data_IF_865884449530
#
_entry.id   IF_865884449530
#
_cell.length_a   1.000
_cell.length_b   1.000
_cell.length_c   1.000
_cell.angle_alpha   90.00
_cell.angle_beta   90.00
_cell.angle_gamma   90.00
#
_symmetry.space_group_name_H-M   'P 1'
#
loop_
_entity.id
_entity.type
_entity.pdbx_description
1 polymer ?
#
# COMPACT_ATOMS: atom_id res chain seq x y z
N UNK A 1 23.30 -16.33 49.81
CA UNK A 1 22.39 -17.64 49.55
C UNK A 1 21.14 -16.54 49.15
N UNK A 2 21.45 -16.14 47.72
CA UNK A 2 20.57 -16.07 46.48
C UNK A 2 20.29 -16.73 45.56
N UNK A 3 19.18 -17.64 45.52
CA UNK A 3 19.40 -18.44 44.12
C UNK A 3 18.33 -17.76 42.92
N UNK A 4 19.47 -17.53 42.24
CA UNK A 4 18.81 -16.94 40.86
C UNK A 4 17.59 -18.06 39.95
N UNK A 5 16.74 -17.56 40.02
CA UNK A 5 15.50 -18.26 39.48
C UNK A 5 15.77 -18.21 38.00
N UNK A 6 16.52 -19.03 37.11
CA UNK A 6 16.53 -18.34 35.77
C UNK A 6 15.14 -19.35 34.67
N UNK A 7 14.15 -17.90 34.52
CA UNK A 7 13.00 -18.38 33.83
C UNK A 7 13.24 -18.94 32.64
N UNK A 8 13.34 -19.99 32.24
CA UNK A 8 13.27 -20.77 31.01
C UNK A 8 12.48 -20.64 30.16
N UNK A 9 12.45 -19.54 28.87
CA UNK A 9 11.19 -19.25 28.40
C UNK A 9 11.01 -20.24 27.25
N UNK A 10 10.34 -20.90 27.73
CA UNK A 10 10.08 -22.16 26.45
C UNK A 10 9.03 -21.40 25.02
N UNK A 11 9.53 -20.85 23.94
CA UNK A 11 8.82 -20.66 23.27
C UNK A 11 8.26 -21.88 22.30
N UNK A 12 7.34 -22.17 22.45
CA UNK A 12 6.55 -23.56 21.88
C UNK A 12 5.89 -23.02 20.68
N UNK A 13 7.11 -22.77 19.48
CA UNK A 13 6.54 -23.21 18.25
C UNK A 13 5.06 -24.21 18.08
N UNK A 14 4.31 -24.18 18.26
CA UNK A 14 3.07 -24.60 17.65
C UNK A 14 3.29 -24.79 16.18
N UNK A 15 4.42 -26.15 15.65
CA UNK A 15 4.57 -26.55 14.65
C UNK A 15 2.75 -27.37 14.44
N UNK A 16 2.13 -26.60 13.43
CA UNK A 16 0.80 -27.18 13.32
C UNK A 16 1.06 -28.18 12.09
N UNK A 17 1.32 -29.26 12.48
CA UNK A 17 1.54 -31.12 11.67
C UNK A 17 0.13 -30.82 11.17
N UNK A 18 0.01 -30.23 9.54
CA UNK A 18 -1.20 -30.08 8.80
C UNK A 18 -1.23 -31.60 8.57
N UNK A 19 -1.84 -32.74 9.27
CA UNK A 19 -2.10 -33.79 8.94
C UNK A 19 -2.75 -33.61 7.58
N UNK A 20 -2.62 -34.05 6.66
CA UNK A 20 -3.22 -34.12 5.08
C UNK A 20 -4.49 -34.92 4.97
N UNK A 21 -5.36 -34.27 5.37
CA UNK A 21 -7.18 -35.08 5.09
C UNK A 21 -6.91 -33.58 3.88
N UNK A 22 -6.74 -33.87 3.18
CA UNK A 22 -7.43 -33.32 1.78
C UNK A 22 -8.79 -33.53 1.59
N UNK A 23 -9.57 -32.18 2.21
CA UNK A 23 -10.87 -31.70 2.22
C UNK A 23 -11.36 -31.55 0.69
N UNK A 24 -12.35 -32.26 0.40
CA UNK A 24 -12.95 -31.61 -0.57
C UNK A 24 -12.80 -30.41 -1.64
N UNK A 25 -12.70 -29.27 -0.53
CA UNK A 25 -12.64 -28.14 -0.70
C UNK A 25 -11.22 -27.85 -1.00
N UNK A 26 -10.21 -28.83 -0.72
CA UNK A 26 -8.79 -28.51 -1.07
C UNK A 26 -8.33 -29.00 -2.94
N UNK A 27 -8.88 -30.22 -3.21
CA UNK A 27 -9.38 -30.66 -4.53
C UNK A 27 -9.60 -29.43 -5.45
N UNK A 28 -10.82 -28.98 -4.99
CA UNK A 28 -11.42 -28.21 -5.54
C UNK A 28 -10.75 -26.94 -6.22
N UNK A 29 -10.25 -26.22 -4.96
CA UNK A 29 -9.14 -25.07 -5.20
C UNK A 29 -8.01 -25.54 -5.97
N UNK A 30 -7.44 -26.59 -5.94
CA UNK A 30 -6.51 -26.94 -6.47
C UNK A 30 -6.68 -27.22 -8.15
N UNK A 31 -7.86 -27.42 -8.24
CA UNK A 31 -8.32 -28.01 -9.79
C UNK A 31 -8.53 -26.82 -10.62
N UNK A 32 -9.03 -25.65 -9.77
CA UNK A 32 -9.26 -24.14 -10.13
C UNK A 32 -8.14 -23.56 -10.25
N UNK A 33 -7.30 -23.76 -9.79
CA UNK A 33 -5.67 -23.26 -9.56
C UNK A 33 -4.88 -23.51 -11.18
N UNK A 34 -4.86 -24.80 -10.91
CA UNK A 34 -4.37 -25.45 -12.17
C UNK A 34 -4.97 -25.07 -13.12
N UNK A 35 -6.09 -25.01 -13.40
CA UNK A 35 -7.24 -24.50 -14.58
C UNK A 35 -6.38 -22.67 -14.99
N UNK A 36 -6.41 -22.03 -13.82
CA UNK A 36 -6.42 -20.60 -14.37
C UNK A 36 -4.45 -20.61 -14.54
N UNK A 37 -3.91 -21.52 -13.78
CA UNK A 37 -2.27 -20.82 -14.20
C UNK A 37 -1.72 -22.03 -15.34
N UNK A 38 -2.31 -22.66 -15.62
CA UNK A 38 -2.10 -23.96 -16.86
C UNK A 38 -0.89 -24.96 -16.44
N UNK A 39 -0.52 -24.80 -15.15
CA UNK A 39 0.18 -25.99 -14.68
C UNK A 39 -0.07 -26.40 -13.47
N UNK A 40 0.38 -27.46 -12.84
CA UNK A 40 0.30 -28.25 -11.34
C UNK A 40 0.95 -27.63 -10.70
N UNK A 41 -0.04 -27.43 -9.32
CA UNK A 41 0.39 -26.49 -8.46
C UNK A 41 1.03 -27.37 -7.59
N UNK A 42 0.65 -28.41 -7.60
CA UNK A 42 1.13 -29.64 -6.26
C UNK A 42 0.47 -29.60 -4.92
N UNK A 43 1.30 -28.47 -4.22
CA UNK A 43 0.69 -28.45 -2.40
C UNK A 43 0.49 -26.96 -2.50
N UNK A 44 -0.98 -26.97 -1.81
CA UNK A 44 -1.16 -25.33 -1.65
C UNK A 44 -0.36 -25.15 -0.36
N UNK A 45 0.21 -26.08 0.13
CA UNK A 45 1.27 -25.60 1.53
C UNK A 45 1.64 -24.15 1.12
N UNK A 46 2.65 -24.44 -0.35
CA UNK A 46 3.17 -23.40 -0.81
C UNK A 46 2.97 -22.21 -1.04
N UNK A 47 1.85 -22.00 -1.38
CA UNK A 47 1.24 -20.71 -1.44
C UNK A 47 0.39 -20.27 -0.61
N UNK A 48 0.09 -21.09 0.33
CA UNK A 48 -0.73 -20.55 1.69
C UNK A 48 0.32 -20.10 2.64
N UNK A 49 1.81 -20.36 2.71
CA UNK A 49 3.06 -19.55 3.31
C UNK A 49 3.33 -18.52 2.62
N UNK A 50 3.11 -17.28 3.81
CA UNK A 50 3.59 -16.04 3.22
C UNK A 50 4.94 -15.88 2.69
N UNK A 51 5.04 -15.23 1.99
CA UNK A 51 6.52 -14.89 0.75
C UNK A 51 7.52 -14.14 1.93
N UNK A 52 6.84 -12.89 2.87
CA UNK A 52 7.43 -12.23 3.50
C UNK A 52 6.27 -11.89 4.86
N UNK A 53 7.24 -11.72 5.98
CA UNK A 53 6.73 -11.50 7.23
C UNK A 53 6.52 -9.57 6.91
N UNK A 54 5.84 -8.96 7.96
CA UNK A 54 5.19 -7.94 7.57
C UNK A 54 6.14 -6.76 8.06
N UNK A 55 7.00 -7.42 9.18
CA UNK A 55 8.29 -6.69 9.88
C UNK A 55 10.00 -6.59 8.48
N UNK A 56 9.61 -7.88 7.78
CA UNK A 56 10.69 -7.52 6.24
C UNK A 56 10.26 -6.85 5.46
N UNK A 57 9.14 -6.03 5.63
CA UNK A 57 8.71 -4.79 4.41
C UNK A 57 9.10 -3.77 4.91
N UNK A 58 9.75 -2.92 4.29
CA UNK A 58 9.99 -1.31 4.55
C UNK A 58 9.37 0.02 4.36
N UNK A 59 8.89 1.02 4.50
CA UNK A 59 7.79 1.99 4.19
C UNK A 59 9.30 3.13 3.79
N UNK A 60 10.64 2.55 3.62
CA UNK A 60 11.12 3.73 2.98
C UNK A 60 11.62 4.49 3.66
N UNK A 61 11.65 3.98 4.86
CA UNK A 61 13.12 4.61 5.59
C UNK A 61 12.32 6.25 6.44
N UNK A 62 13.03 6.88 7.22
CA UNK A 62 12.86 8.42 7.01
C UNK A 62 13.18 9.05 6.09
N UNK A 63 12.16 10.54 5.27
CA UNK A 63 12.51 11.28 4.58
C UNK A 63 13.71 11.77 4.88
N UNK A 64 14.65 12.23 3.75
CA UNK A 64 15.89 13.30 4.30
C UNK A 64 15.02 14.79 3.48
N UNK A 65 15.53 16.06 3.67
CA UNK A 65 15.10 17.16 2.98
C UNK A 65 15.81 18.21 2.52
N UNK A 66 15.86 18.40 1.14
CA UNK A 66 16.60 18.93 0.59
C UNK A 66 15.89 20.41 -0.56
N UNK A 67 16.46 21.26 -0.48
CA UNK A 67 15.87 22.38 -1.31
C UNK A 67 16.50 22.61 -2.78
N UNK A 68 14.91 22.02 -3.76
CA UNK A 68 15.25 22.36 -4.90
C UNK A 68 14.23 23.93 -5.44
N UNK A 69 14.99 24.57 -5.90
CA UNK A 69 14.72 25.63 -6.32
C UNK A 69 14.17 26.33 -5.14
N UNK A 70 12.67 26.55 -5.85
CA UNK A 70 11.88 27.50 -4.67
C UNK A 70 11.18 26.46 -3.74
N UNK A 71 11.34 25.27 -3.79
CA UNK A 71 10.50 23.86 -3.47
C UNK A 71 11.68 23.68 -2.58
N UNK A 72 11.10 23.26 -1.16
CA UNK A 72 11.99 22.48 0.11
C UNK A 72 11.19 21.03 -0.42
N UNK A 73 11.71 20.12 -0.43
CA UNK A 73 11.17 18.80 -0.82
C UNK A 73 11.66 17.59 0.21
N UNK A 74 11.00 16.69 0.44
CA UNK A 74 11.13 15.29 1.45
C UNK A 74 11.62 14.40 0.06
N UNK A 75 12.09 13.51 0.86
CA UNK A 75 12.96 12.70 -0.16
C UNK A 75 13.35 11.08 0.70
N UNK A 76 12.90 10.10 -0.23
CA UNK A 76 13.23 8.89 0.98
C UNK A 76 14.32 8.12 0.31
N UNK A 77 14.57 7.07 0.92
CA UNK A 77 16.07 6.56 0.80
C UNK A 77 16.36 5.84 -0.78
N UNK A 78 14.80 5.83 -1.19
CA UNK A 78 15.03 5.16 -2.86
C UNK A 78 14.94 6.27 -4.13
N UNK A 79 14.80 7.62 -3.48
CA UNK A 79 14.93 8.88 -4.27
C UNK A 79 13.84 9.23 -4.64
N UNK A 80 12.60 8.82 -4.47
CA UNK A 80 11.40 9.26 -4.52
C UNK A 80 11.00 10.77 -3.96
N UNK A 81 10.29 11.46 -4.34
CA UNK A 81 9.59 12.99 -3.63
C UNK A 81 8.52 11.89 -2.66
N UNK A 82 8.60 12.61 -1.69
CA UNK A 82 7.47 12.25 -0.99
C UNK A 82 6.49 13.61 -0.30
N UNK A 83 7.26 14.50 -0.42
CA UNK A 83 6.12 16.12 -0.54
C UNK A 83 7.28 16.60 -1.15
N UNK A 84 6.52 17.66 -1.30
CA UNK A 84 7.04 19.23 -1.46
C UNK A 84 6.53 20.31 -1.02
N UNK A 85 6.48 21.42 -0.27
CA UNK A 85 6.36 22.90 -0.72
C UNK A 85 7.04 23.89 -0.76
N UNK A 86 6.56 24.62 -1.28
CA UNK A 86 6.91 25.94 -2.16
C UNK A 86 6.97 27.16 -1.22
N UNK A 87 8.49 27.21 -1.20
CA UNK A 87 8.52 28.71 -0.23
C UNK A 87 8.79 29.44 -0.83
N UNK A 88 7.85 30.82 -0.16
CA UNK A 88 7.73 32.17 -0.76
C UNK A 88 8.95 32.58 0.72
N UNK A 89 9.48 33.59 0.14
CA UNK A 89 10.12 34.19 1.13
C UNK A 89 9.54 35.86 0.69
N UNK A 90 8.99 36.56 2.34
CA UNK A 90 8.54 38.04 1.96
C UNK A 90 7.39 38.54 1.62
N UNK A 91 7.08 38.14 0.12
CA UNK A 91 6.14 38.29 -0.14
C UNK A 91 5.17 37.12 -1.04
N UNK A 92 4.36 36.52 0.30
CA UNK A 92 3.17 35.40 0.01
C UNK A 92 2.38 35.59 -1.60
N UNK A 93 1.91 37.03 -1.99
CA UNK A 93 1.62 36.78 -3.12
C UNK A 93 2.05 36.90 -4.09
N UNK A 94 3.02 37.68 -4.51
CA UNK A 94 3.90 37.36 -5.42
C UNK A 94 4.74 35.99 -6.13
N UNK A 95 4.84 35.51 -5.03
CA UNK A 95 5.37 34.19 -5.20
C UNK A 95 4.67 32.64 -5.15
N UNK A 96 3.43 33.47 -4.52
CA UNK A 96 1.79 32.38 -5.18
C UNK A 96 1.97 31.93 -6.47
N UNK A 97 1.94 33.61 -7.25
CA UNK A 97 1.67 32.94 -8.71
C UNK A 97 2.81 32.97 -9.65
N UNK A 98 4.05 32.32 -9.12
CA UNK A 98 5.16 31.60 -9.69
C UNK A 98 4.89 29.80 -9.14
N UNK A 99 4.16 29.52 -7.95
CA UNK A 99 3.19 28.21 -7.66
C UNK A 99 2.80 27.76 -9.04
N UNK A 100 2.97 26.53 -9.27
CA UNK A 100 2.41 25.63 -10.54
C UNK A 100 0.71 26.08 -10.23
N UNK A 101 0.12 25.97 -11.44
CA UNK A 101 -1.48 26.29 -11.38
C UNK A 101 -2.14 24.55 -11.25
N UNK A 102 -1.73 23.91 -11.85
CA UNK A 102 -2.17 22.25 -11.91
C UNK A 102 -1.02 21.40 -11.63
N UNK A 103 -1.71 20.18 -11.22
CA UNK A 103 -1.00 18.96 -11.37
C UNK A 103 -0.12 18.62 -12.25
N UNK A 104 -0.30 19.15 -13.52
CA UNK A 104 0.13 18.57 -15.07
C UNK A 104 1.49 19.54 -14.62
N UNK A 105 1.12 20.81 -14.22
CA UNK A 105 2.73 21.72 -14.15
C UNK A 105 4.05 20.94 -13.38
N UNK A 106 3.58 20.02 -12.48
CA UNK A 106 4.65 19.08 -11.95
C UNK A 106 5.19 17.79 -12.10
N UNK A 107 4.22 17.59 -13.62
CA UNK A 107 4.96 16.60 -14.91
C UNK A 107 6.48 16.83 -14.95
N UNK A 108 7.03 15.66 -14.49
CA UNK A 108 8.51 15.99 -15.27
C UNK A 108 9.45 17.04 -14.40
N UNK A 109 9.10 17.37 -12.84
CA UNK A 109 9.67 18.05 -12.01
C UNK A 109 9.87 16.92 -10.90
N UNK A 110 8.32 16.31 -10.54
CA UNK A 110 8.50 15.61 -9.05
C UNK A 110 7.90 14.31 -9.47
N UNK A 111 7.32 13.77 -10.51
CA UNK A 111 6.32 12.27 -11.30
C UNK A 111 7.08 12.86 -12.45
N UNK A 112 6.37 11.13 -13.07
CA UNK A 112 6.19 11.78 -14.51
C UNK A 112 5.15 10.81 -14.93
N UNK A 113 4.32 11.78 -15.21
CA UNK A 113 2.66 11.11 -15.93
C UNK A 113 3.34 11.47 -17.74
N UNK A 114 3.12 9.84 -18.00
CA UNK A 114 3.01 9.20 -19.45
C UNK A 114 1.78 8.10 -20.04
N UNK A 115 1.84 7.53 -21.26
CA UNK A 115 0.97 6.95 -20.95
C UNK A 115 0.81 5.71 -20.42
N UNK A 116 1.53 5.53 -19.48
CA UNK A 116 1.36 3.94 -18.59
C UNK A 116 0.96 4.85 -17.25
N UNK A 117 1.20 6.20 -16.70
CA UNK A 117 0.91 6.84 -15.66
C UNK A 117 -0.03 7.79 -15.40
N UNK A 118 -1.03 7.99 -14.59
CA UNK A 118 -1.91 8.70 -14.31
C UNK A 118 -2.57 9.05 -13.27
N UNK A 119 -2.61 9.91 -12.46
CA UNK A 119 -3.28 10.89 -11.72
C UNK A 119 -4.48 11.21 -11.66
N UNK A 120 -5.53 10.17 -11.03
CA UNK A 120 -7.21 10.31 -11.10
C UNK A 120 -7.77 10.73 -9.86
N UNK A 121 -8.34 12.32 -10.19
CA UNK A 121 -9.29 12.37 -8.59
C UNK A 121 -10.11 12.25 -8.35
N UNK A 122 -9.82 11.78 -6.31
CA UNK A 122 -10.63 11.16 -6.07
C UNK A 122 -11.59 11.84 -5.80
N UNK A 123 -10.99 12.89 -4.49
CA UNK A 123 -12.14 13.85 -3.77
C UNK A 123 -11.35 15.43 -4.03
N UNK A 124 -12.10 16.37 -3.58
CA UNK A 124 -11.78 17.91 -3.37
C UNK A 124 -12.27 18.51 -2.05
N UNK A 125 -11.62 18.94 -1.35
CA UNK A 125 -12.15 19.54 -0.15
C UNK A 125 -12.09 21.16 -0.05
N UNK A 126 -12.77 21.91 0.03
CA UNK A 126 -12.56 23.50 0.31
C UNK A 126 -12.04 23.63 1.12
N UNK A 127 -11.75 24.36 1.67
CA UNK A 127 -11.64 24.70 3.39
C UNK A 127 -11.66 26.42 3.17
N UNK A 128 -12.54 27.39 4.23
CA UNK A 128 -13.16 28.47 4.09
C UNK A 128 -11.68 29.51 4.22
N UNK A 129 -11.80 30.33 3.54
CA UNK A 129 -10.45 31.37 4.09
C UNK A 129 -10.25 31.67 5.51
N UNK A 130 -8.73 31.81 5.99
CA UNK A 130 -8.62 31.77 7.45
C UNK A 130 -8.89 33.38 7.64
N UNK A 131 -9.19 33.80 8.78
CA UNK A 131 -9.25 35.19 9.14
C UNK A 131 -7.80 36.27 9.25
N UNK A 132 -6.65 35.57 8.84
CA UNK A 132 -5.73 36.19 8.35
C UNK A 132 -4.83 36.57 7.05
N UNK A 133 -5.62 35.83 6.18
CA UNK A 133 -4.94 35.64 4.66
C UNK A 133 -6.78 35.74 3.82
N UNK A 134 -7.81 36.35 4.06
CA UNK A 134 -9.27 36.54 3.62
C UNK A 134 -9.34 36.65 1.90
N UNK A 135 -8.19 36.30 1.43
CA UNK A 135 -8.06 35.84 -0.16
C UNK A 135 -7.87 34.76 -0.96
N UNK A 136 -7.69 34.05 0.23
CA UNK A 136 -6.86 32.71 0.13
C UNK A 136 -7.72 31.45 0.22
N UNK A 137 -8.98 31.14 0.24
CA UNK A 137 -9.91 29.89 -0.22
C UNK A 137 -8.36 28.72 -0.11
N UNK A 138 -8.61 27.83 0.66
CA UNK A 138 -7.35 26.54 0.41
C UNK A 138 -8.65 25.45 -0.48
N UNK A 139 -7.72 24.75 -1.18
CA UNK A 139 -8.74 23.36 -1.45
C UNK A 139 -7.02 22.69 -1.42
N UNK A 140 -8.00 21.42 -1.18
CA UNK A 140 -7.33 19.80 -0.76
C UNK A 140 -7.49 18.96 -1.99
N UNK A 141 -6.71 18.74 -2.80
CA UNK A 141 -7.39 17.78 -4.15
C UNK A 141 -6.56 16.32 -3.72
N UNK A 142 -7.44 15.38 -3.62
CA UNK A 142 -6.66 14.12 -3.46
C UNK A 142 -7.05 13.46 -4.53
N UNK A 143 -5.67 12.48 -4.87
CA UNK A 143 -5.63 11.59 -6.25
C UNK A 143 -5.30 9.96 -5.47
N UNK A 144 -5.44 9.61 -6.44
CA UNK A 144 -5.00 8.04 -6.30
C UNK A 144 -4.05 7.79 -8.14
N UNK A 145 -2.79 7.20 -8.25
CA UNK A 145 -2.19 6.96 -8.70
C UNK A 145 -2.52 5.88 -9.69
N UNK A 146 -2.20 5.71 -10.74
CA UNK A 146 -2.65 4.35 -11.70
C UNK A 146 -1.40 4.02 -12.49
N UNK A 147 -1.23 2.84 -12.17
CA UNK A 147 -0.09 2.01 -13.54
C UNK A 147 -1.06 1.70 -14.64
N UNK A 148 -1.06 1.66 -15.97
CA UNK A 148 -1.73 1.16 -16.87
C UNK A 148 -3.02 0.78 -16.98
N UNK A 149 -3.75 1.96 -16.07
CA UNK A 149 -4.69 1.96 -15.60
C UNK A 149 -5.54 0.77 -14.39
N UNK A 150 -4.55 -0.05 -13.78
CA UNK A 150 -4.43 -0.50 -12.25
C UNK A 150 -3.90 0.23 -11.44
N UNK A 151 -5.11 0.51 -10.15
CA UNK A 151 -4.71 1.23 -9.27
C UNK A 151 -2.73 1.05 -8.37
N UNK A 152 -2.17 1.83 -8.04
CA UNK A 152 -0.95 1.80 -7.33
C UNK A 152 -1.27 1.81 -5.75
N UNK A 153 -1.09 0.52 -5.46
CA UNK A 153 -1.18 0.67 -3.72
C UNK A 153 -0.55 1.88 -3.06
N UNK A 154 -0.95 2.27 -2.46
CA UNK A 154 -0.93 3.30 -1.11
C UNK A 154 0.21 4.82 -2.25
N UNK A 155 -0.35 4.03 -3.36
CA UNK A 155 0.03 5.75 -4.35
C UNK A 155 -1.22 6.73 -3.84
N UNK A 156 -1.26 7.78 -3.56
CA UNK A 156 -2.13 8.49 -2.78
C UNK A 156 -1.20 9.70 -2.83
N UNK A 157 -2.22 10.88 -3.39
CA UNK A 157 -1.40 12.40 -2.96
C UNK A 157 -2.28 12.94 -2.90
N UNK A 158 -2.04 14.08 -2.07
CA UNK A 158 -2.81 15.16 -1.66
C UNK A 158 -2.16 17.13 -1.88
N UNK A 159 -2.27 17.58 -2.90
CA UNK A 159 -2.48 18.63 -3.42
C UNK A 159 -3.33 19.68 -2.29
N UNK A 160 -2.08 20.73 -2.10
CA UNK A 160 -2.88 22.23 -1.39
C UNK A 160 -2.61 22.84 -2.46
N UNK A 161 -3.71 23.65 -2.52
CA UNK A 161 -4.06 24.65 -3.30
C UNK A 161 -3.96 26.05 -2.61
N UNK A 162 -3.69 26.80 -2.66
CA UNK A 162 -4.29 28.46 -2.32
C UNK A 162 -4.93 29.21 -3.34
N UNK A 163 -6.05 29.73 -3.50
CA UNK A 163 -6.60 30.67 -4.41
C UNK A 163 -5.86 32.14 -4.49
N UNK A 164 -6.02 32.37 -5.32
CA UNK A 164 -5.11 33.56 -5.79
C UNK A 164 -6.18 34.55 -7.01
N UNK A 165 -5.80 35.92 -7.03
CA UNK A 165 -6.69 36.51 -8.27
C UNK A 165 -6.38 36.28 -9.21
N UNK A 166 -5.39 35.30 -9.45
CA UNK A 166 -4.90 34.78 -10.98
C UNK A 166 -5.53 33.41 -11.12
N UNK A 167 -6.08 32.91 -9.97
CA UNK A 167 -6.64 31.36 -9.90
C UNK A 167 -5.87 30.49 -8.89
N UNK A 168 -6.07 29.32 -8.52
CA UNK A 168 -5.74 28.46 -7.82
C UNK A 168 -4.14 28.48 -8.17
N UNK A 169 -3.33 28.25 -6.85
CA UNK A 169 -1.56 27.71 -7.02
C UNK A 169 -1.59 26.47 -6.25
N UNK A 170 -1.00 25.92 -6.60
CA UNK A 170 -0.05 24.77 -5.84
C UNK A 170 0.78 25.11 -5.04
N UNK A 171 0.89 24.65 -3.70
CA UNK A 171 2.19 25.38 -2.95
C UNK A 171 2.44 24.22 -1.78
N UNK A 172 1.95 23.01 -1.92
CA UNK A 172 2.07 22.08 -1.35
C UNK A 172 1.66 20.43 -1.41
N UNK A 173 2.89 19.78 -1.73
CA UNK A 173 2.01 18.04 -2.32
C UNK A 173 2.03 17.42 -0.86
N UNK A 174 1.73 15.95 -0.69
CA UNK A 174 2.13 15.18 0.04
C UNK A 174 2.00 13.61 -0.49
N UNK A 175 2.87 12.83 -0.59
CA UNK A 175 2.82 11.51 -1.25
C UNK A 175 3.39 10.73 -1.85
N UNK A 176 3.69 9.76 -2.53
CA UNK A 176 4.35 8.96 -3.16
C UNK A 176 3.95 8.43 -4.88
N UNK A 177 5.12 8.76 -5.68
CA UNK A 177 5.24 8.54 -6.71
C UNK A 177 5.86 7.48 -7.19
N UNK A 178 5.65 6.17 -7.31
CA UNK A 178 6.11 4.79 -7.49
C UNK A 178 6.11 4.50 -9.12
N UNK A 179 7.09 3.99 -9.53
CA UNK A 179 7.87 3.99 -10.83
C UNK A 179 8.00 2.34 -11.13
N UNK A 180 7.13 1.44 -11.73
CA UNK A 180 7.28 0.25 -12.19
C UNK A 180 7.88 -0.08 -13.07
N UNK A 181 8.57 -1.52 -13.16
CA UNK A 181 9.20 -1.75 -14.62
C UNK A 181 8.41 -2.97 -15.42
N UNK A 182 8.12 -2.64 -16.40
CA UNK A 182 7.47 -3.40 -17.29
C UNK A 182 6.63 -4.76 -16.66
N UNK A 183 5.61 -4.39 -15.43
CA UNK A 183 4.53 -5.06 -15.01
C UNK A 183 3.42 -5.86 -16.03
N UNK A 184 3.54 -6.42 -15.74
CA UNK A 184 2.15 -7.69 -16.74
C UNK A 184 0.52 -7.13 -15.18
N UNK A 185 -0.10 -6.46 -16.23
CA UNK A 185 -1.13 -6.24 -15.82
C UNK A 185 -2.36 -7.38 -16.00
N UNK A 186 -2.23 -8.23 -16.52
CA UNK A 186 -3.03 -9.22 -16.74
C UNK A 186 -3.14 -10.38 -15.63
N UNK A 187 -4.02 -9.97 -14.63
CA UNK A 187 -3.78 -11.20 -13.27
C UNK A 187 -4.45 -12.55 -14.49
N UNK A 188 -3.73 -13.59 -13.86
CA UNK A 188 -3.79 -14.99 -14.29
C UNK A 188 -4.67 -16.13 -13.44
N UNK A 189 -5.03 -15.63 -12.21
CA UNK A 189 -6.38 -16.49 -10.88
C UNK A 189 -7.35 -15.18 -11.43
N UNK A 190 -8.00 -15.73 -10.85
CA UNK A 190 -9.57 -14.62 -10.74
C UNK A 190 -9.43 -14.16 -9.24
N UNK A 191 -10.14 -13.03 -9.11
CA UNK A 191 -10.32 -12.17 -7.68
C UNK A 191 -11.29 -13.19 -7.02
N UNK A 192 -11.79 -13.90 -7.37
CA UNK A 192 -12.50 -15.21 -6.78
C UNK A 192 -11.87 -16.32 -6.19
N UNK A 193 -10.69 -16.95 -7.00
CA UNK A 193 -9.59 -17.95 -6.83
C UNK A 193 -8.45 -17.31 -5.64
N UNK A 194 -8.43 -15.94 -5.79
CA UNK A 194 -7.57 -14.97 -4.53
C UNK A 194 -8.41 -14.96 -3.15
N UNK A 195 -10.04 -14.93 -3.27
CA UNK A 195 -10.76 -14.71 -2.03
C UNK A 195 -10.64 -16.64 -1.11
N UNK A 196 -10.85 -17.10 -1.78
CA UNK A 196 -10.61 -18.57 -1.53
C UNK A 196 -9.08 -19.24 -1.21
N UNK A 197 -8.24 -18.96 -1.75
CA UNK A 197 -6.88 -18.67 -1.00
C UNK A 197 -6.82 -18.19 0.47
N UNK A 198 -7.50 -17.14 0.41
CA UNK A 198 -7.13 -16.37 1.82
C UNK A 198 -8.62 -17.27 2.87
N UNK A 199 -9.59 -17.26 2.02
CA UNK A 199 -10.25 -18.64 2.94
C UNK A 199 -10.04 -19.46 3.44
N UNK A 200 -9.09 -20.22 2.50
CA UNK A 200 -8.50 -21.36 3.46
C UNK A 200 -7.30 -21.23 4.25
N UNK A 201 -6.40 -20.12 3.74
CA UNK A 201 -5.61 -19.50 5.08
C UNK A 201 -5.98 -19.08 6.57
N UNK A 202 -6.78 -18.81 6.52
CA UNK A 202 -7.37 -17.88 7.30
C UNK A 202 -8.61 -19.16 7.98
N UNK A 203 -8.88 -20.21 7.54
CA UNK A 203 -10.15 -21.16 8.06
C UNK A 203 -11.23 -20.53 8.14
N UNK A 204 -11.69 -19.89 7.27
CA UNK A 204 -12.74 -18.97 7.30
C UNK A 204 -13.45 -19.02 6.25
N UNK A 205 -15.36 -18.84 6.37
CA UNK A 205 -16.12 -19.01 4.87
C UNK A 205 -15.91 -17.49 4.71
N UNK A 206 -15.83 -17.59 2.96
CA UNK A 206 -16.54 -16.55 2.49
C UNK A 206 -17.80 -15.99 2.52
N UNK A 207 -18.04 -14.73 2.86
CA UNK A 207 -19.40 -14.37 2.74
C UNK A 207 -19.67 -12.79 1.75
N UNK A 208 -20.30 -11.66 1.75
CA UNK A 208 -20.02 -10.64 1.89
C UNK A 208 -19.75 -9.53 2.24
N UNK A 209 -19.37 -9.38 2.91
CA UNK A 209 -18.49 -8.31 3.64
C UNK A 209 -16.82 -8.78 3.09
N UNK A 210 -16.66 -9.61 2.43
CA UNK A 210 -15.27 -9.62 1.90
C UNK A 210 -15.13 -9.06 0.83
N UNK A 211 -13.89 -8.16 0.58
CA UNK A 211 -13.56 -7.68 -0.45
C UNK A 211 -12.64 -7.92 -0.89
N UNK A 212 -12.13 -8.17 -2.28
CA UNK A 212 -11.21 -7.84 -3.40
C UNK A 212 -10.68 -6.75 -4.37
N UNK A 213 -9.21 -6.32 -4.72
CA UNK A 213 -9.13 -5.42 -5.50
C UNK A 213 -7.84 -6.10 -5.87
N UNK A 214 -7.77 -5.54 -7.22
CA UNK A 214 -6.75 -5.55 -7.62
C UNK A 214 -5.70 -4.14 -7.53
N UNK A 215 -4.39 -4.53 -7.50
CA UNK A 215 -3.32 -3.20 -7.50
C UNK A 215 -1.69 -3.68 -7.77
N UNK A 216 -1.27 -2.67 -8.27
CA UNK A 216 -0.03 -2.50 -8.90
C UNK A 216 0.38 -2.49 -7.34
N UNK A 217 2.00 -3.23 -6.44
CA UNK A 217 2.58 -2.67 -5.59
C UNK A 217 3.85 -3.15 -5.05
N UNK A 218 4.53 -2.34 -4.59
CA UNK A 218 6.00 -2.38 -4.56
C UNK A 218 6.34 -2.62 -3.11
N UNK A 219 7.24 -3.60 -2.84
CA UNK A 219 7.79 -3.95 -1.35
C UNK A 219 8.69 -3.23 -1.47
N UNK A 220 9.21 -2.81 -0.57
CA UNK A 220 10.42 -2.42 -0.50
C UNK A 220 11.28 -3.26 0.58
N UNK A 221 11.89 -4.18 0.18
CA UNK A 221 12.47 -5.48 1.09
C UNK A 221 13.51 -4.98 2.19
N UNK A 222 13.76 -5.53 3.59
CA UNK A 222 14.58 -5.16 4.94
C UNK A 222 14.72 -6.21 5.48
N UNK A 223 16.24 -6.43 6.01
CA UNK A 223 16.65 -7.82 6.70
C UNK A 223 17.48 -6.60 7.71
N UNK A 224 17.17 -7.15 8.91
CA UNK A 224 17.91 -6.23 10.24
C UNK A 224 17.89 -4.98 10.03
N UNK A 225 16.52 -4.16 9.29
CA UNK A 225 16.84 -2.46 9.09
C UNK A 225 17.35 -2.07 7.76
N UNK A 226 18.39 -3.14 7.50
CA UNK A 226 18.90 -2.32 5.99
C UNK A 226 18.09 -3.26 4.34
N UNK A 227 17.69 -2.18 3.84
CA UNK A 227 17.50 -2.27 2.62
C UNK A 227 17.99 -3.55 1.85
N UNK A 228 17.28 -4.48 1.26
CA UNK A 228 17.80 -5.48 0.77
C UNK A 228 17.09 -5.69 -0.79
N UNK A 229 16.32 -5.11 -1.27
CA UNK A 229 15.87 -4.80 -2.76
C UNK A 229 14.65 -4.10 -2.09
N UNK A 230 14.08 -4.27 -3.91
CA UNK A 230 12.42 -3.96 -3.99
C UNK A 230 11.94 -4.96 -4.63
N UNK A 231 10.77 -5.49 -4.35
CA UNK A 231 10.20 -6.28 -5.61
C UNK A 231 8.79 -5.76 -5.91
N UNK A 232 8.21 -6.15 -7.21
CA UNK A 232 7.20 -4.81 -7.48
C UNK A 232 6.16 -6.44 -8.44
N UNK A 233 4.88 -6.54 -8.21
CA UNK A 233 3.93 -7.33 -8.12
C UNK A 233 2.31 -6.81 -8.28
N UNK A 234 1.79 -7.49 -9.59
CA UNK A 234 0.48 -7.28 -9.72
C UNK A 234 0.06 -8.42 -8.53
N UNK A 235 -1.27 -7.69 -7.67
CA UNK A 235 -1.67 -8.30 -6.33
C UNK A 235 -2.89 -8.22 -6.46
N UNK A 236 -3.32 -9.10 -5.82
CA UNK A 236 -5.02 -8.95 -4.84
C UNK A 236 -4.73 -8.72 -3.63
N UNK A 237 -5.62 -7.21 -3.54
CA UNK A 237 -5.79 -7.06 -1.63
C UNK A 237 -7.24 -7.96 -1.31
N UNK A 238 -6.80 -8.58 -0.68
CA UNK A 238 -8.26 -9.37 -0.02
C UNK A 238 -8.47 -9.20 1.57
N UNK A 239 -9.79 -8.35 2.03
CA UNK A 239 -9.66 -8.33 3.23
C UNK A 239 -11.41 -8.83 3.65
N UNK A 240 -10.66 -9.35 4.49
CA UNK A 240 -11.51 -10.87 5.62
C UNK A 240 -12.35 -10.25 6.77
N UNK A 241 -13.14 -11.03 7.40
CA UNK A 241 -13.53 -10.85 8.82
C UNK A 241 -12.40 -10.52 9.80
N UNK A 242 -12.17 -10.11 11.00
CA UNK A 242 -11.20 -10.56 11.94
C UNK A 242 -10.72 -11.89 11.88
N UNK A 243 -9.93 -12.53 12.18
CA UNK A 243 -9.82 -13.66 12.43
C UNK A 243 -9.81 -14.13 14.26
N UNK A 244 -10.61 -14.97 14.10
CA UNK A 244 -11.13 -15.51 15.60
C UNK A 244 -9.90 -15.87 16.45
N UNK A 245 -9.10 -16.01 16.07
CA UNK A 245 -7.92 -16.38 16.91
C UNK A 245 -7.37 -14.54 17.76
N UNK A 246 -7.75 -13.44 17.23
CA UNK A 246 -7.59 -12.30 17.89
C UNK A 246 -8.51 -11.70 18.83
N UNK A 247 -9.35 -12.35 19.04
CA UNK A 247 -10.71 -12.44 19.85
C UNK A 247 -10.38 -12.97 20.99
N UNK A 248 -9.66 -14.05 21.04
CA UNK A 248 -9.46 -14.74 21.65
C UNK A 248 -8.29 -14.34 22.79
N UNK A 249 -7.80 -13.11 23.08
CA UNK A 249 -6.11 -12.74 22.99
C UNK A 249 -6.96 -11.39 24.08
N UNK A 250 -7.86 -11.04 24.00
CA UNK A 250 -9.15 -9.55 24.50
C UNK A 250 -7.87 -8.38 23.86
N UNK A 251 -7.63 -8.20 22.72
CA UNK A 251 -7.32 -7.17 22.35
C UNK A 251 -8.04 -6.18 21.74
N UNK A 252 -8.71 -5.46 22.67
CA UNK A 252 -9.69 -4.64 22.09
C UNK A 252 -10.42 -3.56 21.16
N UNK A 253 -9.17 -4.06 19.88
CA UNK A 253 -9.37 -3.38 18.98
C UNK A 253 -10.03 -4.18 17.77
N UNK A 254 -11.61 -4.36 17.52
CA UNK A 254 -12.24 -5.02 16.93
C UNK A 254 -12.88 -4.23 15.62
N UNK A 255 -12.21 -3.51 15.29
CA UNK A 255 -12.01 -2.60 13.74
C UNK A 255 -11.06 -3.38 12.95
N UNK A 256 -10.31 -4.10 13.36
CA UNK A 256 -8.96 -4.78 12.47
C UNK A 256 -9.28 -5.73 11.47
N UNK A 257 -9.73 -5.63 10.27
CA UNK A 257 -10.08 -6.58 9.33
C UNK A 257 -8.71 -7.38 9.09
N UNK A 258 -8.80 -8.68 9.13
CA UNK A 258 -7.63 -9.27 8.69
C UNK A 258 -7.51 -8.71 7.20
N UNK A 259 -6.24 -9.14 6.58
CA UNK A 259 -5.90 -8.54 5.29
C UNK A 259 -5.01 -9.63 4.44
N UNK A 260 -4.81 -10.69 3.30
CA UNK A 260 -3.49 -10.81 2.88
C UNK A 260 -3.02 -10.14 0.99
N UNK A 261 -2.31 -10.51 0.87
CA UNK A 261 -2.06 -8.98 -0.60
C UNK A 261 -1.22 -10.98 -1.32
N UNK A 262 -2.31 -10.99 -2.58
CA UNK A 262 -2.33 -12.26 -3.13
C UNK A 262 -1.71 -12.27 -4.69
N UNK A 263 -0.38 -12.69 -5.01
CA UNK A 263 0.52 -12.21 -6.16
C UNK A 263 -0.95 -12.80 -7.47
N UNK A 264 -1.24 -12.07 -7.99
CA UNK A 264 -2.68 -12.04 -9.24
C UNK A 264 -1.78 -12.91 -10.27
N UNK A 265 -0.59 -13.44 -10.56
CA UNK A 265 0.61 -14.45 -11.78
C UNK A 265 0.16 -15.57 -10.87
N UNK A 266 0.65 -16.09 -9.68
CA UNK A 266 0.73 -17.08 -8.79
C UNK A 266 -0.15 -18.13 -7.72
N UNK A 267 -0.67 -17.10 -7.22
CA UNK A 267 -1.53 -17.16 -6.24
C UNK A 267 -0.78 -16.99 -5.41
N UNK A 268 0.22 -17.22 -5.02
CA UNK A 268 0.98 -16.74 -3.49
C UNK A 268 0.50 -16.35 -2.79
N UNK A 269 0.62 -15.88 -1.31
CA UNK A 269 0.43 -15.07 -0.31
C UNK A 269 1.60 -14.23 -0.55
N UNK A 270 2.00 -12.91 -0.77
CA UNK A 270 3.26 -12.37 -0.39
C UNK A 270 3.02 -11.69 1.00
N UNK A 271 1.79 -11.17 1.52
CA UNK A 271 2.05 -11.21 3.13
C UNK A 271 0.75 -11.11 3.26
N UNK A 272 0.09 -10.97 5.07
CA UNK A 272 -1.10 -11.39 5.92
C UNK A 272 -0.67 -11.27 6.99
N UNK A 273 -1.64 -10.50 7.45
CA UNK A 273 -1.98 -9.68 8.87
C UNK A 273 -3.01 -8.96 8.89
N UNK A 274 -3.11 -8.21 10.28
CA UNK A 274 -3.95 -7.22 10.41
C UNK A 274 -3.72 -6.43 9.31
N UNK A 275 -5.09 -5.64 9.25
CA UNK A 275 -5.00 -4.03 8.12
C UNK A 275 -4.18 -3.33 8.85
N UNK A 276 -3.88 -3.16 10.24
CA UNK A 276 -3.30 -1.63 10.47
C UNK A 276 -1.73 -2.28 10.70
N UNK A 277 -1.09 -3.40 10.47
CA UNK A 277 0.27 -3.80 9.99
C UNK A 277 0.30 -3.95 8.32
N UNK A 278 -0.51 -3.70 7.83
CA UNK A 278 -0.33 -3.72 6.08
C UNK A 278 -0.75 -2.39 5.83
N UNK A 279 -1.30 -1.38 6.22
CA UNK A 279 -2.13 -0.59 5.82
C UNK A 279 -1.42 0.98 5.74
N UNK A 280 -0.11 0.82 6.10
CA UNK A 280 1.15 1.89 5.61
C UNK A 280 2.47 1.92 5.37
#
# INVERSE_FOLDING_TARGET
MKQAIKTLGIFLSAFFLLTACSSDDDTELIDELEKELGKDVGNLSNLLTPLYNPEDISWGGAPHYEQMGEWGTSIDDAGRYRGAQFYGTYDPIEKLYRAPSSVEDLNGIFFVLDKDYELRLDSMVEIPAWEGLPECSRRLDFYSEYYKGVPVYSGRYEFQFYGTTQGPRIINFIGWFYTFTNIDITPTISSNTAMKIFSKYQNATIDNTWKCKLYVREYNLQSKGKKVGVDQRLIYEVIGPPAQHYMDFGVYDMSANFKAEIDAHTGQIIVAGNSDFIAY
#
